data_IF_320917900107
#
_entry.id   IF_320917900107
#
_cell.length_a   1.000
_cell.length_b   1.000
_cell.length_c   1.000
_cell.angle_alpha   90.00
_cell.angle_beta   90.00
_cell.angle_gamma   90.00
#
_symmetry.space_group_name_H-M   'P 1'
#
loop_
_entity.id
_entity.type
_entity.pdbx_description
1 polymer ?
#
# COMPACT_ATOMS: atom_id res chain seq x y z
N UNK A 1 71.39 23.78 -52.16
CA UNK A 1 70.30 23.18 -52.47
C UNK A 1 69.88 22.01 -51.97
N UNK A 2 69.26 22.39 -50.46
CA UNK A 2 68.87 21.33 -49.43
C UNK A 2 67.51 20.63 -50.11
N UNK A 3 67.71 19.32 -50.37
CA UNK A 3 66.14 18.51 -50.54
C UNK A 3 65.50 18.20 -49.32
N UNK A 4 64.79 18.23 -48.54
CA UNK A 4 63.72 17.62 -47.17
C UNK A 4 63.27 17.07 -47.12
N UNK A 5 63.45 15.61 -47.13
CA UNK A 5 62.64 14.71 -47.40
C UNK A 5 61.35 14.05 -46.04
N UNK A 6 59.90 14.70 -46.81
CA UNK A 6 59.19 14.08 -45.73
C UNK A 6 58.86 13.10 -45.90
N UNK A 7 59.44 12.64 -44.53
CA UNK A 7 58.48 10.93 -44.40
C UNK A 7 57.20 10.87 -43.80
N UNK A 8 56.30 10.54 -44.41
CA UNK A 8 55.17 10.69 -43.88
C UNK A 8 55.15 9.29 -43.31
N UNK A 9 54.50 9.17 -42.28
CA UNK A 9 53.63 8.38 -41.13
C UNK A 9 52.74 8.17 -41.63
N UNK A 10 52.26 6.34 -42.20
CA UNK A 10 51.31 6.28 -42.28
C UNK A 10 50.42 5.47 -40.81
N UNK A 11 49.55 6.23 -40.65
CA UNK A 11 49.41 5.62 -38.98
C UNK A 11 48.32 4.76 -40.10
N UNK A 12 48.36 3.46 -39.36
CA UNK A 12 47.81 2.43 -39.52
C UNK A 12 46.41 2.52 -39.34
N UNK A 13 45.58 1.80 -40.47
CA UNK A 13 44.25 1.71 -39.81
C UNK A 13 43.91 1.11 -39.41
N UNK A 14 43.83 1.28 -37.86
CA UNK A 14 43.00 0.95 -36.78
C UNK A 14 42.08 -0.18 -37.39
N UNK A 15 41.50 -1.51 -36.89
CA UNK A 15 41.02 -2.79 -37.33
C UNK A 15 39.62 -2.22 -36.95
N UNK A 16 39.01 -1.30 -37.24
CA UNK A 16 37.37 -0.83 -37.48
C UNK A 16 36.13 -2.27 -36.94
N UNK A 17 36.47 -3.10 -37.77
CA UNK A 17 35.53 -4.22 -37.54
C UNK A 17 35.65 -4.44 -35.88
N UNK A 18 37.00 -4.75 -35.39
CA UNK A 18 36.74 -5.35 -33.92
C UNK A 18 36.26 -3.94 -32.75
N UNK A 19 36.43 -2.82 -32.92
CA UNK A 19 36.21 -1.37 -32.25
C UNK A 19 34.59 -1.47 -32.18
N UNK A 20 33.58 -2.00 -33.46
CA UNK A 20 32.20 -1.80 -34.03
C UNK A 20 31.60 -2.52 -32.90
N UNK A 21 32.66 -4.06 -32.59
CA UNK A 21 32.01 -5.57 -32.00
C UNK A 21 31.92 -4.93 -30.62
N UNK A 22 33.09 -4.58 -30.10
CA UNK A 22 33.00 -4.16 -28.61
C UNK A 22 31.97 -3.05 -28.24
N UNK A 23 31.72 -1.90 -29.28
CA UNK A 23 30.96 -0.67 -28.75
C UNK A 23 29.52 -1.59 -28.54
N UNK A 24 28.81 -2.57 -30.01
CA UNK A 24 27.69 -3.14 -29.73
C UNK A 24 27.66 -3.91 -28.42
N UNK A 25 28.88 -4.62 -27.95
CA UNK A 25 28.68 -5.67 -26.88
C UNK A 25 28.20 -4.46 -25.66
N UNK A 26 29.14 -3.55 -25.35
CA UNK A 26 28.88 -2.75 -24.35
C UNK A 26 27.67 -1.86 -24.11
N UNK A 27 26.86 -1.34 -25.54
CA UNK A 27 26.10 -0.74 -25.31
C UNK A 27 24.86 -1.84 -25.29
N UNK A 28 24.33 -2.79 -25.74
CA UNK A 28 24.17 -4.39 -25.11
C UNK A 28 23.52 -4.07 -23.56
N UNK A 29 24.73 -4.55 -22.57
CA UNK A 29 25.13 -4.47 -21.14
C UNK A 29 24.69 -3.10 -21.05
N UNK A 30 24.79 -1.60 -21.27
CA UNK A 30 24.25 -0.74 -20.36
C UNK A 30 22.92 -0.67 -20.80
N UNK A 31 22.31 -1.26 -22.11
CA UNK A 31 21.25 -1.39 -21.79
C UNK A 31 20.49 -2.25 -21.42
N UNK A 32 20.42 -3.22 -20.92
CA UNK A 32 20.18 -4.55 -19.45
C UNK A 32 20.21 -3.85 -18.35
N UNK A 33 21.42 -2.83 -17.59
CA UNK A 33 20.86 -2.27 -16.42
C UNK A 33 20.14 -1.43 -16.45
N UNK A 34 19.63 -0.61 -18.35
CA UNK A 34 18.68 0.63 -17.69
C UNK A 34 17.53 -0.29 -17.56
N UNK A 35 17.63 -1.59 -18.35
CA UNK A 35 16.02 -2.11 -18.57
C UNK A 35 15.93 -2.78 -17.18
N UNK A 36 16.97 -3.26 -16.51
CA UNK A 36 16.09 -3.56 -14.95
C UNK A 36 16.27 -2.69 -13.97
N UNK A 37 16.24 -1.34 -14.16
CA UNK A 37 16.32 0.06 -13.37
C UNK A 37 15.07 0.11 -13.62
N UNK A 38 14.65 -0.02 -14.82
CA UNK A 38 12.67 0.58 -15.46
C UNK A 38 12.22 -0.67 -14.45
N UNK A 39 12.46 -2.09 -15.11
CA UNK A 39 11.60 -3.11 -14.03
C UNK A 39 11.80 -3.28 -12.96
N UNK A 40 12.60 -3.05 -12.07
CA UNK A 40 12.35 -2.79 -10.80
C UNK A 40 11.52 -1.53 -9.95
N UNK A 41 11.13 -0.63 -11.12
CA UNK A 41 11.01 0.75 -10.69
C UNK A 41 9.43 0.31 -10.85
N UNK A 42 9.04 -0.21 -12.33
CA UNK A 42 7.35 -0.30 -12.28
C UNK A 42 7.10 -1.31 -11.40
N UNK A 43 7.66 -2.91 -10.64
CA UNK A 43 7.50 -3.55 -10.00
C UNK A 43 6.95 -2.98 -8.46
N UNK A 44 7.83 -1.87 -8.23
CA UNK A 44 7.62 -0.84 -6.49
C UNK A 44 6.44 0.41 -7.27
N UNK A 45 6.15 0.65 -8.48
CA UNK A 45 5.15 1.77 -8.11
C UNK A 45 3.81 0.44 -8.38
N UNK A 46 3.63 -0.49 -9.22
CA UNK A 46 2.63 -1.67 -8.77
C UNK A 46 2.24 -1.76 -7.39
N UNK A 47 3.58 -2.12 -6.51
CA UNK A 47 3.53 -2.11 -5.27
C UNK A 47 2.78 -1.12 -4.50
N UNK A 48 3.31 -0.54 -4.34
CA UNK A 48 2.81 0.67 -3.52
C UNK A 48 1.40 1.16 -4.24
N UNK A 49 1.15 0.92 -5.48
CA UNK A 49 -0.46 1.49 -5.91
C UNK A 49 -1.58 0.41 -5.25
N UNK A 50 -1.15 -1.49 -5.00
CA UNK A 50 -1.63 -2.30 -4.37
C UNK A 50 -1.92 -1.86 -2.71
N UNK A 51 -0.78 -1.60 -2.39
CA UNK A 51 -0.94 -1.19 -0.66
C UNK A 51 -1.83 0.22 -0.98
N UNK A 52 -1.91 1.33 -1.56
CA UNK A 52 -2.92 2.55 -1.57
C UNK A 52 -4.42 2.18 -1.63
N UNK A 53 -4.20 0.93 -2.95
CA UNK A 53 -6.03 0.46 -2.59
C UNK A 53 -6.24 -0.27 -1.57
N UNK A 54 -5.24 -1.43 -0.69
CA UNK A 54 -5.82 -1.93 0.13
C UNK A 54 -6.47 -0.88 1.88
N UNK A 55 -5.49 -0.10 1.71
CA UNK A 55 -5.52 1.30 2.49
C UNK A 55 -7.24 1.84 2.70
N UNK A 56 -7.49 2.04 0.74
CA UNK A 56 -8.42 2.65 0.64
C UNK A 56 -9.95 1.90 1.08
N UNK A 57 -9.83 -0.01 0.76
CA UNK A 57 -10.78 -0.40 0.98
C UNK A 57 -10.71 -0.92 2.99
N UNK A 58 -9.64 -0.71 3.47
CA UNK A 58 -9.81 -0.68 5.19
C UNK A 58 -10.42 0.37 5.60
N UNK A 59 -9.93 1.77 4.44
CA UNK A 59 -11.03 3.27 5.20
C UNK A 59 -12.33 3.18 4.70
N UNK A 60 -13.07 2.62 3.59
CA UNK A 60 -14.06 2.05 3.31
C UNK A 60 -14.75 1.11 4.38
N UNK A 61 -14.52 -0.03 4.69
CA UNK A 61 -14.90 -1.00 5.56
C UNK A 61 -14.96 -0.25 7.23
N UNK A 62 -13.91 0.55 7.65
CA UNK A 62 -13.96 1.28 9.04
C UNK A 62 -15.39 2.19 8.77
N UNK A 63 -15.48 2.83 7.71
CA UNK A 63 -16.50 4.08 8.31
C UNK A 63 -18.18 3.32 7.44
N UNK A 64 -17.93 1.94 6.88
CA UNK A 64 -19.33 1.16 6.71
C UNK A 64 -19.23 0.81 8.57
N UNK A 65 -18.60 0.06 9.39
CA UNK A 65 -18.50 -0.35 10.23
C UNK A 65 -19.05 1.03 11.32
N UNK A 66 -18.03 1.91 11.62
CA UNK A 66 -18.60 3.17 12.15
C UNK A 66 -20.31 3.70 11.59
N UNK A 67 -20.40 3.74 10.52
CA UNK A 67 -21.94 4.17 10.49
C UNK A 67 -23.15 2.87 10.94
N UNK A 68 -22.66 1.94 11.23
CA UNK A 68 -22.83 0.84 11.51
C UNK A 68 -23.20 0.59 12.97
N UNK A 69 -21.99 1.27 13.68
CA UNK A 69 -22.55 1.51 15.21
C UNK A 69 -23.21 2.66 15.10
N UNK A 70 -23.25 3.73 15.04
CA UNK A 70 -24.32 4.42 14.82
C UNK A 70 -25.71 4.32 14.76
N UNK A 71 -25.95 3.19 13.73
CA UNK A 71 -27.43 2.98 13.76
C UNK A 71 -27.62 2.23 14.62
N UNK A 72 -26.95 1.50 15.22
CA UNK A 72 -27.37 0.45 16.66
C UNK A 72 -27.51 1.58 17.89
N UNK A 73 -26.54 2.65 18.05
CA UNK A 73 -26.67 3.48 19.26
C UNK A 73 -28.03 4.48 18.85
N UNK A 74 -28.46 4.69 17.59
CA UNK A 74 -29.75 5.45 17.08
C UNK A 74 -30.78 4.46 17.78
N UNK A 75 -31.22 2.85 17.89
CA UNK A 75 -31.71 2.38 18.07
C UNK A 75 -31.69 1.56 19.53
N UNK A 76 -30.67 1.19 19.79
CA UNK A 76 -30.44 0.82 21.63
C UNK A 76 -29.60 1.39 22.01
N UNK A 77 -29.09 2.58 22.35
CA UNK A 77 -27.91 3.44 23.14
C UNK A 77 -27.72 2.69 24.31
N UNK A 78 -28.98 2.56 25.16
CA UNK A 78 -28.36 1.71 26.36
C UNK A 78 -27.71 0.52 26.55
N UNK A 79 -28.27 -0.46 25.46
CA UNK A 79 -26.99 -1.54 25.42
C UNK A 79 -25.87 -1.80 24.18
N UNK A 80 -25.26 -0.36 24.17
CA UNK A 80 -24.32 -0.08 22.95
C UNK A 80 -23.25 -1.14 22.94
N UNK A 81 -22.52 -1.38 24.38
CA UNK A 81 -21.77 -2.81 24.36
C UNK A 81 -21.91 -3.64 24.58
N UNK A 82 -22.85 -4.08 24.73
CA UNK A 82 -23.12 -5.38 23.98
C UNK A 82 -23.97 -6.07 22.62
N UNK A 83 -24.22 -4.89 22.01
CA UNK A 83 -24.96 -4.65 20.65
C UNK A 83 -23.84 -4.66 19.43
N UNK A 84 -22.94 -3.87 20.26
CA UNK A 84 -21.79 -3.93 19.19
C UNK A 84 -20.73 -4.85 19.65
N UNK A 85 -20.28 -6.07 18.54
CA UNK A 85 -19.27 -6.90 18.83
C UNK A 85 -18.48 -6.21 18.88
N UNK A 86 -17.39 -6.27 20.61
CA UNK A 86 -16.26 -5.59 20.73
C UNK A 86 -14.78 -6.77 20.77
N UNK A 87 -13.73 -6.18 20.85
CA UNK A 87 -12.02 -6.77 20.87
C UNK A 87 -12.06 -7.91 19.88
N UNK A 88 -11.31 -8.84 20.34
CA UNK A 88 -10.24 -10.06 19.77
C UNK A 88 -12.08 -11.21 19.60
N UNK A 89 -12.68 -10.96 20.57
CA UNK A 89 -13.84 -11.88 20.25
C UNK A 89 -14.98 -12.00 19.25
N UNK A 90 -14.88 -10.21 19.01
CA UNK A 90 -16.08 -10.05 18.14
C UNK A 90 -15.44 -9.11 17.22
N UNK A 91 -14.22 -10.16 16.82
CA UNK A 91 -13.63 -9.43 15.30
C UNK A 91 -14.29 -10.09 14.32
N UNK A 92 -14.71 -9.60 13.22
CA UNK A 92 -15.20 -9.66 12.34
C UNK A 92 -14.37 -9.82 11.47
N UNK A 93 -13.99 -11.07 10.33
CA UNK A 93 -13.35 -10.89 8.90
C UNK A 93 -14.26 -10.66 7.44
N UNK A 94 -14.15 -9.55 6.99
CA UNK A 94 -14.40 -9.50 6.06
C UNK A 94 -13.96 -9.72 4.50
N UNK A 95 -13.70 -10.63 3.67
CA UNK A 95 -13.22 -10.91 2.64
C UNK A 95 -13.66 -9.68 1.47
N UNK A 96 -12.52 -9.26 0.59
CA UNK A 96 -13.05 -8.25 -0.45
C UNK A 96 -12.27 -9.00 -1.61
N UNK A 97 -12.78 -8.78 -2.73
CA UNK A 97 -12.59 -9.37 -3.93
C UNK A 97 -11.82 -8.16 -4.55
N UNK A 98 -10.55 -8.50 -5.09
CA UNK A 98 -10.12 -7.57 -5.70
C UNK A 98 -9.61 -8.26 -7.34
N UNK A 99 -9.63 -7.92 -8.48
CA UNK A 99 -9.46 -8.46 -9.99
C UNK A 99 -9.02 -9.48 -10.04
N UNK A 100 -7.91 -10.33 -9.37
CA UNK A 100 -7.57 -11.63 -9.37
C UNK A 100 -7.15 -12.47 -8.26
N UNK A 101 -7.71 -11.52 -6.88
CA UNK A 101 -7.70 -12.44 -5.50
C UNK A 101 -8.59 -11.58 -4.23
N UNK A 102 -8.77 -12.29 -3.46
CA UNK A 102 -9.36 -12.07 -2.28
C UNK A 102 -8.16 -11.78 -0.81
N UNK A 103 -8.21 -10.83 -0.43
CA UNK A 103 -7.98 -10.21 0.86
C UNK A 103 -8.82 -10.17 1.91
N UNK A 104 -8.70 -11.08 2.78
CA UNK A 104 -9.20 -10.84 3.99
C UNK A 104 -8.53 -9.78 5.52
N UNK A 105 -9.72 -8.64 5.70
CA UNK A 105 -9.32 -8.00 6.47
C UNK A 105 -10.59 -7.95 8.17
N UNK A 106 -9.94 -7.80 9.33
CA UNK A 106 -10.50 -8.34 9.60
C UNK A 106 -10.74 -6.47 10.93
N UNK A 107 -11.90 -6.68 11.13
CA UNK A 107 -12.29 -5.84 11.93
C UNK A 107 -13.02 -5.81 13.44
N UNK A 108 -12.07 -5.02 13.80
CA UNK A 108 -12.81 -4.93 15.35
C UNK A 108 -12.92 -3.75 16.11
N UNK A 109 -14.06 -3.83 16.68
CA UNK A 109 -14.83 -2.57 17.17
C UNK A 109 -13.72 -2.42 19.18
N UNK A 110 -13.95 -1.51 19.51
CA UNK A 110 -13.95 -1.30 20.93
C UNK A 110 -14.99 0.28 21.56
N UNK A 111 -15.91 -0.21 22.40
CA UNK A 111 -16.88 1.11 23.21
C UNK A 111 -16.33 1.20 24.38
N UNK A 112 -15.93 2.04 24.85
CA UNK A 112 -15.55 2.87 25.96
C UNK A 112 -16.34 3.55 26.49
N UNK A 113 -16.87 3.81 27.64
CA UNK A 113 -17.84 4.64 28.16
C UNK A 113 -16.58 6.14 28.29
N UNK A 114 -16.98 7.40 28.35
CA UNK A 114 -16.48 8.90 28.62
C UNK A 114 -16.87 8.97 30.17
N UNK A 115 -18.18 8.82 30.22
CA UNK A 115 -18.87 9.23 31.78
C UNK A 115 -18.97 8.27 32.27
N UNK A 116 -19.34 8.66 33.78
CA UNK A 116 -19.98 7.70 34.44
C UNK A 116 -21.83 7.83 34.40
N UNK A 117 -22.31 8.67 33.69
CA UNK A 117 -23.37 8.56 33.44
C UNK A 117 -23.73 7.64 32.16
N UNK A 118 -22.57 7.19 31.48
CA UNK A 118 -22.69 6.23 30.10
C UNK A 118 -23.73 6.78 29.15
N UNK A 119 -23.85 8.34 29.07
CA UNK A 119 -24.28 9.18 27.96
C UNK A 119 -23.36 9.69 27.14
N UNK A 120 -22.36 9.07 26.87
CA UNK A 120 -21.17 9.23 25.75
C UNK A 120 -20.38 8.10 25.62
N UNK A 121 -20.40 7.21 24.51
CA UNK A 121 -19.35 6.42 24.48
C UNK A 121 -18.21 6.71 23.56
N UNK A 122 -16.55 6.20 23.89
CA UNK A 122 -15.85 6.25 22.58
C UNK A 122 -16.03 5.31 21.25
N UNK A 123 -16.24 4.78 20.39
CA UNK A 123 -16.28 3.74 19.98
C UNK A 123 -14.83 3.85 18.77
N UNK A 124 -14.61 2.90 19.06
CA UNK A 124 -13.15 2.76 17.91
C UNK A 124 -13.14 1.59 16.83
N UNK A 125 -12.80 1.80 15.91
CA UNK A 125 -13.27 0.60 14.71
C UNK A 125 -11.69 0.58 14.27
N UNK A 126 -11.09 -0.41 14.16
CA UNK A 126 -9.84 -1.01 13.67
C UNK A 126 -9.93 -1.91 12.66
N UNK A 127 -9.20 -1.85 11.79
CA UNK A 127 -9.47 -2.84 10.55
C UNK A 127 -7.51 -2.98 9.93
N UNK A 128 -7.73 -4.36 10.26
CA UNK A 128 -6.29 -5.08 10.07
C UNK A 128 -6.72 -5.71 8.95
N UNK A 129 -5.09 -5.37 8.01
CA UNK A 129 -4.94 -6.54 6.78
C UNK A 129 -3.34 -7.14 7.19
N UNK A 130 -3.22 -7.59 5.81
CA UNK A 130 -1.67 -8.38 5.33
C UNK A 130 -1.54 -8.20 4.52
N UNK A 131 -0.69 -7.91 3.29
CA UNK A 131 -0.02 -7.77 1.98
C UNK A 131 1.54 -8.79 1.60
N UNK A 132 1.48 -9.66 1.30
CA UNK A 132 2.49 -10.76 1.16
C UNK A 132 2.80 -11.56 2.19
N UNK A 133 1.16 -11.70 3.30
CA UNK A 133 1.94 -12.21 4.35
C UNK A 133 2.64 -11.54 5.24
N UNK A 134 3.24 -10.18 5.48
CA UNK A 134 3.32 -9.07 5.83
C UNK A 134 2.03 -8.29 6.57
N UNK A 135 1.95 -8.12 8.32
CA UNK A 135 0.97 -7.49 8.54
C UNK A 135 1.14 -5.87 8.12
N UNK A 136 -0.05 -5.44 7.96
CA UNK A 136 0.40 -3.72 7.48
C UNK A 136 -0.17 -2.61 8.90
N UNK A 137 -0.03 -1.44 8.68
CA UNK A 137 -0.18 -0.25 9.61
C UNK A 137 -1.80 -0.57 9.52
N UNK A 138 -2.22 -0.63 11.17
CA UNK A 138 -3.70 -0.60 11.15
C UNK A 138 -4.63 0.67 10.76
N UNK A 139 -5.43 0.40 10.24
CA UNK A 139 -6.39 1.49 10.29
C UNK A 139 -7.53 2.02 11.39
N UNK A 140 -7.54 2.75 11.64
CA UNK A 140 -8.56 2.82 13.32
C UNK A 140 -9.12 4.54 12.89
N UNK A 141 -10.67 4.63 12.83
CA UNK A 141 -11.55 5.78 12.77
C UNK A 141 -11.87 5.26 14.56
N UNK A 142 -12.29 6.86 15.06
CA UNK A 142 -13.22 6.96 16.33
C UNK A 142 -14.00 7.75 16.01
N UNK A 143 -15.07 7.68 16.61
CA UNK A 143 -16.29 8.70 17.07
C UNK A 143 -16.66 8.59 18.46
N UNK A 144 -17.01 9.86 18.98
CA UNK A 144 -18.08 9.89 19.96
C UNK A 144 -19.33 9.66 19.68
N UNK A 145 -20.33 8.92 20.55
CA UNK A 145 -21.49 8.98 20.07
C UNK A 145 -21.98 9.07 21.49
N UNK A 146 -23.01 9.92 21.64
CA UNK A 146 -23.68 10.80 22.66
C UNK A 146 -25.27 10.35 22.48
N UNK A 147 -26.48 9.75 24.03
CA UNK A 147 -27.16 9.48 23.80
C UNK A 147 -28.24 10.53 22.75
N UNK A 148 -28.77 10.28 21.74
CA UNK A 148 -29.83 10.98 21.43
C UNK A 148 -30.92 11.94 21.86
N UNK A 149 -30.44 11.86 23.26
CA UNK A 149 -31.46 12.08 24.36
C UNK A 149 -33.09 11.89 24.64
N UNK A 150 -33.42 11.88 26.20
CA UNK A 150 -34.39 11.40 26.56
C UNK A 150 -35.51 11.58 26.21
#
# INVERSE_FOLDING_TARGET
MFRVKKSGRAIGSLNSRGDTLVEVLISMVLFLFIFMAVLSSALLAIDSNTKNMFRNEAVRIAAQSMSGARSIASNAFANMQQAIPVGPVGAVSISRNFRNFAEPFTVTNAVTPLDSSNENYLVSVTVTWSWKGQPQTPYTIQAVISNPAP
#
